data_IF_748197938299
#
_entry.id   IF_748197938299
#
_cell.length_a   1.000
_cell.length_b   1.000
_cell.length_c   1.000
_cell.angle_alpha   90.00
_cell.angle_beta   90.00
_cell.angle_gamma   90.00
#
_symmetry.space_group_name_H-M   'P 1'
#
loop_
_entity.id
_entity.type
_entity.pdbx_description
1 polymer ?
#
# COMPACT_ATOMS: atom_id res chain seq x y z
N UNK A 1 8.86 -21.91 -18.18
CA UNK A 1 10.09 -22.02 -16.95
C UNK A 1 10.69 -20.34 -17.01
N UNK A 2 9.60 -19.29 -17.25
CA UNK A 2 10.18 -17.95 -17.19
C UNK A 2 9.59 -17.46 -15.83
N UNK A 3 8.65 -17.72 -15.26
CA UNK A 3 8.71 -17.59 -13.95
C UNK A 3 8.92 -17.35 -12.79
N UNK A 4 9.74 -18.45 -12.50
CA UNK A 4 11.16 -18.19 -11.40
C UNK A 4 11.89 -17.22 -12.13
N UNK A 5 12.60 -17.02 -13.20
CA UNK A 5 12.82 -15.94 -13.05
C UNK A 5 12.78 -14.49 -12.97
N UNK A 6 11.31 -14.47 -12.67
CA UNK A 6 11.02 -13.02 -12.42
C UNK A 6 10.22 -13.21 -10.62
N UNK A 7 10.42 -14.32 -10.18
CA UNK A 7 9.93 -14.70 -8.36
C UNK A 7 10.42 -14.13 -7.45
N UNK A 8 12.22 -13.83 -7.98
CA UNK A 8 12.85 -12.53 -7.34
C UNK A 8 12.28 -11.33 -6.88
N UNK A 9 11.92 -10.65 -8.33
CA UNK A 9 11.53 -9.20 -8.16
C UNK A 9 9.85 -9.19 -7.39
N UNK A 10 8.99 -10.56 -7.32
CA UNK A 10 7.82 -10.20 -7.08
C UNK A 10 8.02 -10.45 -5.37
N UNK A 11 8.29 -11.70 -4.99
CA UNK A 11 9.17 -11.51 -3.08
C UNK A 11 9.81 -10.27 -2.68
N UNK A 12 10.71 -9.74 -3.46
CA UNK A 12 11.42 -8.56 -3.25
C UNK A 12 10.20 -7.36 -3.29
N UNK A 13 9.38 -7.07 -3.87
CA UNK A 13 7.96 -6.21 -4.25
C UNK A 13 7.28 -6.45 -3.28
N UNK A 14 7.05 -7.63 -2.62
CA UNK A 14 6.04 -8.02 -1.79
C UNK A 14 6.58 -7.48 -0.42
N UNK A 15 7.77 -7.82 0.15
CA UNK A 15 8.59 -7.45 1.27
C UNK A 15 8.38 -6.28 1.34
N UNK A 16 8.70 -5.46 0.12
CA UNK A 16 8.98 -3.51 0.56
C UNK A 16 7.42 -2.76 0.69
N UNK A 17 6.16 -3.65 -0.23
CA UNK A 17 4.87 -3.46 -0.50
C UNK A 17 4.49 -3.49 1.36
N UNK A 18 4.89 -4.73 2.00
CA UNK A 18 4.31 -4.71 3.42
C UNK A 18 4.86 -4.17 4.31
N UNK A 19 6.18 -3.55 4.52
CA UNK A 19 6.07 -2.56 5.16
C UNK A 19 5.90 -0.95 4.98
N UNK A 20 5.96 -0.68 3.58
CA UNK A 20 5.20 0.99 2.75
C UNK A 20 3.88 0.33 3.63
N UNK A 21 3.03 -0.65 3.36
CA UNK A 21 1.80 -0.71 4.03
C UNK A 21 1.61 -0.63 5.26
N UNK A 22 2.07 -1.18 6.75
CA UNK A 22 1.89 -1.14 7.42
C UNK A 22 2.63 0.88 7.97
N UNK A 23 3.54 1.81 6.82
CA UNK A 23 3.86 3.09 7.21
C UNK A 23 2.30 3.90 6.95
N UNK A 24 1.81 3.11 5.57
CA UNK A 24 1.15 4.26 5.40
C UNK A 24 -0.28 4.17 6.42
N UNK A 25 -0.60 2.84 6.61
CA UNK A 25 -2.07 2.79 7.43
C UNK A 25 -1.60 2.85 8.66
N UNK A 26 -0.09 3.36 9.30
CA UNK A 26 -0.03 3.52 10.56
C UNK A 26 -0.25 5.63 10.43
N UNK A 27 -0.06 6.53 9.03
CA UNK A 27 -0.26 7.09 9.26
C UNK A 27 -1.86 7.76 9.16
N UNK A 28 -2.62 6.79 8.30
CA UNK A 28 -3.69 6.98 8.17
C UNK A 28 -4.69 6.90 9.44
N UNK A 29 -4.47 6.25 10.63
CA UNK A 29 -5.02 5.66 11.86
C UNK A 29 -4.89 7.02 12.14
N UNK A 30 -3.40 7.48 12.51
CA UNK A 30 -3.01 8.98 13.17
C UNK A 30 -4.16 10.14 12.83
N UNK A 31 -4.02 10.08 11.40
CA UNK A 31 -5.19 11.60 10.97
C UNK A 31 -6.21 11.09 10.92
N UNK A 32 -6.58 9.88 10.87
CA UNK A 32 -8.27 9.92 11.40
C UNK A 32 -8.74 9.97 12.59
N UNK A 33 -8.05 9.33 13.56
CA UNK A 33 -8.06 8.98 15.49
C UNK A 33 -7.51 10.18 15.69
N UNK A 34 -6.47 11.10 15.70
CA UNK A 34 -5.66 11.81 16.07
C UNK A 34 -6.66 13.29 16.71
N UNK A 35 -7.34 13.37 16.23
CA UNK A 35 -8.80 14.71 17.09
C UNK A 35 -9.56 13.81 17.65
N UNK A 36 -10.22 12.36 17.35
CA UNK A 36 -10.60 12.29 18.94
C UNK A 36 -10.62 11.67 19.68
N UNK A 37 -8.90 11.03 19.85
CA UNK A 37 -7.93 10.96 20.65
C UNK A 37 -7.76 12.19 21.53
N UNK A 38 -7.43 13.10 20.70
CA UNK A 38 -6.97 14.68 21.44
C UNK A 38 -7.73 15.56 22.00
N UNK A 39 -9.24 15.29 21.74
CA UNK A 39 -10.28 16.40 22.47
C UNK A 39 -10.68 14.97 23.56
N UNK A 40 -10.18 13.99 24.03
CA UNK A 40 -10.20 12.98 24.74
C UNK A 40 -12.02 12.06 25.35
N UNK A 41 -12.62 12.34 23.52
CA UNK A 41 -13.60 11.33 23.17
C UNK A 41 -13.14 9.97 23.17
N UNK A 42 -11.94 9.75 23.02
CA UNK A 42 -11.74 8.04 23.16
C UNK A 42 -10.41 8.23 23.00
N UNK A 43 -10.19 6.71 23.63
CA UNK A 43 -8.95 6.55 24.34
C UNK A 43 -7.85 6.02 23.25
N UNK A 44 -6.76 5.55 23.92
CA UNK A 44 -5.57 5.49 22.54
C UNK A 44 -5.71 4.16 22.31
N UNK A 45 -5.95 3.02 23.33
CA UNK A 45 -6.49 1.86 23.05
C UNK A 45 -7.68 1.48 22.53
N UNK A 46 -8.64 2.18 22.64
CA UNK A 46 -10.14 2.15 21.72
C UNK A 46 -10.13 2.52 20.81
N UNK A 47 -9.50 3.08 20.05
CA UNK A 47 -8.47 3.79 18.80
C UNK A 47 -8.12 3.02 18.11
N UNK A 48 -7.26 2.36 18.97
CA UNK A 48 -6.12 1.20 18.18
C UNK A 48 -7.22 -0.41 17.54
N UNK A 49 -8.11 -0.52 18.91
CA UNK A 49 -9.60 -1.85 18.49
C UNK A 49 -10.23 -1.69 17.02
N UNK A 50 -10.99 -0.28 17.44
CA UNK A 50 -11.41 0.43 16.08
C UNK A 50 -10.65 0.24 14.93
N UNK A 51 -9.92 0.93 14.51
CA UNK A 51 -9.02 0.77 13.48
C UNK A 51 -9.18 -0.39 13.12
N UNK A 52 -7.96 -1.10 13.62
CA UNK A 52 -8.17 -2.09 13.46
C UNK A 52 -9.05 -3.50 12.89
N UNK A 53 -10.16 -3.43 13.52
CA UNK A 53 -11.37 -4.11 12.64
C UNK A 53 -12.08 -3.10 11.96
N UNK A 54 -11.95 -1.86 11.74
CA UNK A 54 -12.82 -1.52 11.34
C UNK A 54 -11.76 -1.09 9.68
N UNK A 55 -10.29 -0.55 9.52
CA UNK A 55 -9.82 -0.82 8.62
C UNK A 55 -8.92 -2.30 7.79
N UNK A 56 -9.34 -3.03 8.71
CA UNK A 56 -9.17 -3.97 8.07
C UNK A 56 -10.04 -4.95 7.50
N UNK A 57 -11.39 -4.49 7.79
CA UNK A 57 -12.70 -4.73 6.62
C UNK A 57 -12.26 -4.17 5.82
N UNK A 58 -12.50 -2.35 5.93
CA UNK A 58 -13.17 -2.05 4.50
C UNK A 58 -11.73 -2.11 3.58
N UNK A 59 -10.53 -2.67 3.81
CA UNK A 59 -9.52 -2.92 2.57
C UNK A 59 -9.87 -4.43 2.02
N UNK A 60 -10.52 -5.71 2.87
CA UNK A 60 -10.83 -6.56 2.21
C UNK A 60 -12.11 -6.22 1.75
N UNK A 61 -13.07 -5.66 1.87
CA UNK A 61 -14.53 -5.23 0.88
C UNK A 61 -14.35 -4.60 0.18
N UNK A 62 -13.18 -3.39 -0.08
CA UNK A 62 -13.35 -2.12 -0.63
C UNK A 62 -12.28 -2.51 -1.77
N UNK A 63 -11.18 -2.78 -1.28
CA UNK A 63 -9.33 -2.74 -1.88
C UNK A 63 -9.09 -3.06 -2.68
N UNK A 64 -10.14 -4.34 -3.74
CA UNK A 64 -9.96 -4.74 -4.81
C UNK A 64 -10.25 -3.86 -5.98
N UNK A 65 -11.69 -2.94 -5.50
CA UNK A 65 -12.38 -2.83 -6.04
C UNK A 65 -11.73 -1.17 -7.12
N UNK A 66 -11.55 -0.26 -5.60
CA UNK A 66 -10.55 0.72 -5.66
C UNK A 66 -9.21 0.41 -6.02
N UNK A 67 -8.28 -0.37 -5.92
CA UNK A 67 -7.37 -0.69 -6.90
C UNK A 67 -7.37 -0.81 -8.04
N UNK A 68 -8.32 -1.24 -8.64
CA UNK A 68 -8.07 -1.50 -10.21
C UNK A 68 -8.69 -0.31 -10.72
N UNK A 69 -9.24 0.42 -9.95
CA UNK A 69 -9.65 2.06 -10.96
C UNK A 69 -8.73 2.69 -10.51
N UNK A 70 -7.93 2.43 -9.63
CA UNK A 70 -6.58 3.65 -9.65
C UNK A 70 -5.37 3.09 -10.64
N UNK A 71 -5.56 1.63 -10.59
CA UNK A 71 -4.73 1.33 -11.71
C UNK A 71 -4.85 1.44 -13.33
N UNK A 72 -6.47 1.17 -13.59
CA UNK A 72 -6.35 1.53 -14.82
C UNK A 72 -6.72 3.63 -15.26
N UNK A 73 -6.53 4.41 -14.54
CA UNK A 73 -6.80 5.42 -14.44
C UNK A 73 -4.83 5.95 -14.69
N UNK A 74 -4.12 5.42 -13.90
CA UNK A 74 -2.41 5.42 -13.91
C UNK A 74 -1.95 4.60 -15.25
N UNK A 75 -1.92 2.98 -15.40
CA UNK A 75 -1.23 2.52 -16.32
C UNK A 75 -2.28 1.77 -17.33
N UNK A 76 -1.88 1.77 -18.36
CA UNK A 76 -2.53 1.11 -19.57
C UNK A 76 -1.85 -0.12 -19.66
N UNK A 77 -1.91 -1.14 -19.13
CA UNK A 77 -1.54 -3.10 -19.75
C UNK A 77 -1.53 -2.79 -20.51
N UNK A 78 -2.15 -2.59 -21.86
CA UNK A 78 -2.36 -3.18 -23.36
C UNK A 78 -0.98 -2.61 -23.93
N UNK A 79 -0.73 -1.46 -22.93
CA UNK A 79 0.46 -0.62 -24.49
C UNK A 79 2.06 -1.33 -23.99
N UNK A 80 1.70 -2.37 -23.04
CA UNK A 80 3.02 -2.99 -22.69
C UNK A 80 2.96 -4.33 -23.10
N UNK A 81 2.45 -4.83 -23.95
CA UNK A 81 2.19 -6.44 -23.88
C UNK A 81 3.27 -7.00 -24.60
N UNK A 82 4.08 -6.00 -25.12
CA UNK A 82 5.61 -6.80 -25.58
C UNK A 82 6.84 -6.28 -24.39
N UNK A 83 6.68 -5.60 -23.53
CA UNK A 83 7.55 -5.07 -22.63
C UNK A 83 6.99 -4.92 -20.80
N UNK A 84 6.55 -6.30 -20.69
CA UNK A 84 6.11 -6.71 -20.02
C UNK A 84 6.88 -6.61 -18.90
N UNK A 85 8.55 -7.10 -19.30
CA UNK A 85 9.60 -6.96 -18.15
C UNK A 85 10.14 -5.38 -17.73
N UNK A 86 9.55 -4.72 -18.26
CA UNK A 86 10.48 -2.95 -17.95
C UNK A 86 8.85 -2.70 -16.94
N UNK A 87 8.00 -3.02 -17.47
CA UNK A 87 6.52 -2.51 -16.46
C UNK A 87 6.52 -3.10 -14.98
N UNK A 88 7.51 -4.44 -15.03
CA UNK A 88 7.42 -4.79 -13.60
C UNK A 88 8.33 -4.42 -12.56
N UNK A 89 9.32 -4.35 -13.97
CA UNK A 89 10.96 -3.41 -12.96
C UNK A 89 10.51 -2.10 -12.75
N UNK A 90 9.49 -1.28 -13.47
CA UNK A 90 9.22 -0.15 -13.13
C UNK A 90 8.70 -0.01 -11.50
N UNK A 91 7.60 -0.94 -11.47
CA UNK A 91 6.85 -1.33 -10.36
C UNK A 91 7.48 -0.97 -9.41
N UNK A 92 8.34 -1.72 -9.05
CA UNK A 92 9.46 -2.39 -8.21
C UNK A 92 9.98 -1.40 -7.96
N UNK A 93 10.61 -0.09 -9.03
CA UNK A 93 11.44 0.88 -8.81
C UNK A 93 10.68 2.19 -8.32
N UNK A 94 9.60 2.14 -8.70
CA UNK A 94 8.40 3.35 -7.72
C UNK A 94 8.26 2.89 -6.59
N UNK A 95 8.00 1.83 -6.11
CA UNK A 95 7.99 1.15 -4.66
C UNK A 95 9.35 1.59 -4.06
N UNK A 96 10.75 1.21 -4.46
CA UNK A 96 11.93 1.95 -3.51
C UNK A 96 11.71 3.25 -3.58
N UNK A 97 11.48 3.68 -4.74
CA UNK A 97 12.00 5.15 -4.51
C UNK A 97 10.22 5.98 -3.37
N UNK A 98 9.15 5.25 -3.18
CA UNK A 98 8.08 5.68 -2.51
C UNK A 98 8.43 5.45 -0.63
N UNK A 99 9.48 3.93 -0.78
CA UNK A 99 10.35 3.83 0.42
C UNK A 99 11.05 4.74 1.22
N UNK A 100 11.67 5.14 -0.06
CA UNK A 100 12.37 6.14 0.70
C UNK A 100 11.83 7.34 0.73
N UNK A 101 10.60 8.00 0.40
CA UNK A 101 10.13 9.13 0.18
C UNK A 101 9.48 8.63 2.02
N UNK A 102 9.07 7.99 2.01
CA UNK A 102 8.60 7.53 3.49
C UNK A 102 9.26 7.98 4.36
N UNK A 103 10.77 7.39 4.37
CA UNK A 103 11.59 7.28 5.23
C UNK A 103 11.99 8.90 5.56
N UNK A 104 11.92 9.97 4.48
CA UNK A 104 12.42 11.11 4.40
C UNK A 104 11.09 12.35 5.18
N UNK A 105 9.99 11.59 4.83
CA UNK A 105 8.79 12.72 5.32
C UNK A 105 8.51 12.40 6.82
N UNK A 106 8.79 11.39 7.28
CA UNK A 106 8.40 11.28 8.68
C UNK A 106 9.82 10.85 9.70
#
# INVERSE_FOLDING_TARGET
>A
MAMDEYLWMVILGFIIAFILAFSVGANDVANSFGTAVGSGVVTLRQACILASIFETTGSVLLGAKVGETIRKGIIDVNLYNETVETLMAGEVSAMVVLYELFNNCF
#
